data_IF_330256395146
#
_entry.id   IF_330256395146
#
_cell.length_a   1.000
_cell.length_b   1.000
_cell.length_c   1.000
_cell.angle_alpha   90.00
_cell.angle_beta   90.00
_cell.angle_gamma   90.00
#
_symmetry.space_group_name_H-M   'P 1'
#
loop_
_entity.id
_entity.type
_entity.pdbx_description
1 polymer ?
#
# COMPACT_ATOMS: atom_id res chain seq x y z
N UNK A 1 63.58 -37.45 -18.66
CA UNK A 1 62.44 -37.84 -17.54
C UNK A 1 61.30 -36.60 -18.11
N UNK A 2 59.93 -37.06 -18.32
CA UNK A 2 58.74 -36.40 -17.70
C UNK A 2 58.33 -34.60 -18.29
N UNK A 3 58.17 -34.50 -19.46
CA UNK A 3 57.24 -33.95 -19.06
C UNK A 3 55.54 -34.25 -18.74
N UNK A 4 54.70 -33.08 -17.65
CA UNK A 4 53.34 -33.26 -17.63
C UNK A 4 52.98 -32.26 -17.04
N UNK A 5 52.46 -31.41 -16.93
CA UNK A 5 50.89 -30.75 -16.47
C UNK A 5 49.69 -30.76 -17.16
N UNK A 6 48.82 -31.62 -16.56
CA UNK A 6 47.38 -31.50 -17.29
C UNK A 6 46.22 -30.51 -16.86
N UNK A 7 45.61 -30.06 -18.15
CA UNK A 7 44.31 -29.47 -17.55
C UNK A 7 43.54 -30.07 -16.61
N UNK A 8 42.66 -29.59 -15.75
CA UNK A 8 41.14 -29.75 -15.41
C UNK A 8 40.51 -28.79 -14.97
N UNK A 9 39.86 -28.01 -15.40
CA UNK A 9 38.92 -26.80 -15.47
C UNK A 9 37.96 -26.84 -15.83
N UNK A 10 36.85 -28.20 -15.66
CA UNK A 10 35.86 -28.37 -16.32
C UNK A 10 34.21 -29.13 -15.66
N UNK A 11 34.41 -28.77 -14.16
CA UNK A 11 33.24 -29.38 -13.44
C UNK A 11 32.46 -28.69 -12.47
N UNK A 12 32.50 -27.07 -12.23
CA UNK A 12 32.20 -26.37 -11.41
C UNK A 12 31.45 -25.48 -11.89
N UNK A 13 31.23 -25.01 -12.47
CA UNK A 13 30.70 -24.27 -13.71
C UNK A 13 29.22 -24.34 -13.36
N UNK A 14 28.61 -25.63 -13.00
CA UNK A 14 27.16 -25.80 -13.96
C UNK A 14 26.59 -25.68 -11.95
N UNK A 15 27.20 -25.80 -10.77
CA UNK A 15 26.75 -25.84 -9.83
C UNK A 15 26.71 -24.70 -9.08
N UNK A 16 27.21 -23.07 -9.78
CA UNK A 16 27.21 -21.75 -9.54
C UNK A 16 26.08 -20.99 -10.12
N UNK A 17 25.63 -21.74 -10.95
CA UNK A 17 24.31 -21.04 -11.78
C UNK A 17 23.22 -21.42 -11.32
N UNK A 18 22.76 -22.20 -10.59
CA UNK A 18 21.56 -22.56 -9.92
C UNK A 18 21.37 -21.77 -8.55
N UNK A 19 22.20 -21.11 -7.67
CA UNK A 19 22.15 -20.80 -6.66
C UNK A 19 21.86 -19.34 -6.43
N UNK A 20 22.21 -18.66 -7.59
CA UNK A 20 22.30 -16.85 -8.18
C UNK A 20 20.61 -16.39 -7.74
N UNK A 21 19.51 -16.99 -8.51
CA UNK A 21 18.14 -16.61 -8.60
C UNK A 21 17.60 -16.45 -7.10
N UNK A 22 17.98 -16.99 -6.09
CA UNK A 22 17.42 -17.03 -4.82
C UNK A 22 17.93 -15.62 -4.12
N UNK A 23 18.80 -15.04 -4.56
CA UNK A 23 19.12 -13.60 -3.77
C UNK A 23 18.46 -12.39 -4.52
N UNK A 24 17.40 -12.39 -5.31
CA UNK A 24 16.87 -11.43 -6.15
C UNK A 24 15.08 -11.32 -5.81
N UNK A 25 15.16 -12.00 -4.35
CA UNK A 25 13.57 -12.64 -3.96
C UNK A 25 14.08 -10.78 -2.83
N UNK A 26 13.73 -9.60 -3.24
CA UNK A 26 13.52 -8.43 -2.57
C UNK A 26 12.48 -8.13 -2.32
N UNK A 27 11.54 -8.78 -0.85
CA UNK A 27 10.39 -8.51 -0.96
C UNK A 27 10.13 -7.40 -0.88
N UNK A 28 9.09 -6.92 -1.54
CA UNK A 28 8.23 -5.74 -1.52
C UNK A 28 8.67 -5.37 -0.23
N UNK A 29 8.54 -4.40 0.27
CA UNK A 29 8.54 -4.07 1.43
C UNK A 29 7.00 -3.31 1.90
N UNK A 30 6.20 -4.01 2.45
CA UNK A 30 4.59 -3.44 2.48
C UNK A 30 5.07 -1.79 2.46
N UNK A 31 3.92 -0.88 2.46
CA UNK A 31 4.26 0.86 2.66
C UNK A 31 3.67 0.89 3.03
N UNK A 32 3.64 1.95 4.12
CA UNK A 32 3.12 2.31 5.45
C UNK A 32 1.78 2.96 5.39
N UNK A 33 1.34 3.34 4.43
CA UNK A 33 0.42 3.92 3.98
C UNK A 33 -0.99 2.35 3.88
N UNK A 34 -0.24 1.27 3.36
CA UNK A 34 -1.55 0.40 3.32
C UNK A 34 -1.31 -0.59 4.43
N UNK A 35 -2.82 -0.69 5.30
CA UNK A 35 -3.15 -1.06 6.52
C UNK A 35 -4.36 -0.50 6.85
N UNK A 36 -4.98 -0.63 7.51
CA UNK A 36 -6.34 -0.17 8.51
C UNK A 36 -6.50 1.28 9.27
N UNK A 37 -7.21 2.08 9.07
CA UNK A 37 -6.94 3.57 9.73
C UNK A 37 -8.32 3.63 10.21
N UNK A 38 -8.24 4.06 11.62
CA UNK A 38 -9.45 4.69 12.32
C UNK A 38 -9.45 6.37 12.50
N UNK A 39 -10.57 6.81 12.22
CA UNK A 39 -10.29 7.81 12.26
C UNK A 39 -10.47 8.48 13.91
N UNK A 40 -10.12 9.51 14.30
CA UNK A 40 -9.73 10.13 15.60
C UNK A 40 -10.70 11.12 15.65
N UNK A 41 -11.95 11.46 16.08
CA UNK A 41 -12.67 12.61 16.26
C UNK A 41 -13.50 12.96 15.22
N UNK A 42 -14.53 13.92 14.99
CA UNK A 42 -14.87 14.44 14.21
C UNK A 42 -14.06 14.74 12.89
N UNK A 43 -14.83 14.61 11.60
CA UNK A 43 -13.98 15.28 10.57
C UNK A 43 -14.73 15.31 9.14
N UNK A 44 -14.30 16.21 8.44
CA UNK A 44 -15.54 17.47 7.12
C UNK A 44 -16.21 16.03 6.58
N UNK A 45 -15.96 14.92 6.08
CA UNK A 45 -16.62 13.62 5.34
C UNK A 45 -17.15 12.59 6.55
N UNK A 46 -17.11 12.86 7.77
CA UNK A 46 -17.82 11.61 8.76
C UNK A 46 -16.93 10.61 8.15
N UNK A 47 -15.87 10.40 7.74
CA UNK A 47 -15.31 8.80 7.66
C UNK A 47 -15.03 8.68 8.70
N UNK A 48 -14.94 7.50 9.07
CA UNK A 48 -14.85 6.57 10.53
C UNK A 48 -13.92 5.33 10.07
N UNK A 49 -13.65 4.68 8.74
CA UNK A 49 -12.65 3.98 8.36
C UNK A 49 -11.82 4.43 7.11
N UNK A 50 -10.49 4.15 7.27
CA UNK A 50 -10.14 3.74 5.73
C UNK A 50 -9.00 2.67 5.64
N UNK A 51 -9.39 1.73 4.70
CA UNK A 51 -8.68 0.59 4.29
C UNK A 51 -8.04 1.15 2.56
N UNK A 52 -6.31 0.63 3.00
CA UNK A 52 -5.53 0.77 2.25
C UNK A 52 -5.03 -0.48 1.84
N UNK A 53 -5.95 -1.14 0.96
CA UNK A 53 -5.17 -3.04 0.66
C UNK A 53 -3.88 -3.12 -0.21
N UNK A 54 -3.44 -3.79 -0.26
CA UNK A 54 -1.47 -3.90 -0.52
C UNK A 54 -2.10 -3.80 -2.39
N UNK A 55 -3.10 -4.41 -2.87
CA UNK A 55 -3.65 -4.49 -4.55
C UNK A 55 -3.74 -3.30 -5.11
N UNK A 56 -3.45 -2.13 -4.25
CA UNK A 56 -3.65 -0.34 -5.04
C UNK A 56 -5.17 -0.47 -4.78
N UNK A 57 -5.86 -0.71 -4.29
CA UNK A 57 -7.54 -0.12 -3.96
C UNK A 57 -7.06 0.53 -2.56
N UNK A 58 -7.91 1.60 -2.22
CA UNK A 58 -8.24 1.90 -0.82
C UNK A 58 -10.06 2.14 -1.18
N UNK A 59 -10.24 2.41 0.32
CA UNK A 59 -12.23 2.12 0.88
C UNK A 59 -12.12 2.88 1.71
N UNK A 60 -13.30 3.92 1.82
CA UNK A 60 -13.73 4.64 2.63
C UNK A 60 -14.92 4.25 3.36
N UNK A 61 -14.94 4.31 4.83
CA UNK A 61 -16.57 4.11 4.96
C UNK A 61 -16.71 4.78 6.09
N UNK A 62 -18.30 6.13 5.50
CA UNK A 62 -18.89 7.03 6.46
C UNK A 62 -20.40 6.90 6.35
N UNK A 63 -20.57 7.22 7.81
CA UNK A 63 -21.97 7.25 8.19
C UNK A 63 -22.71 8.78 8.20
N UNK A 64 -23.56 9.05 6.97
CA UNK A 64 -24.56 10.17 7.26
C UNK A 64 -24.00 11.26 6.55
N UNK A 65 -24.54 11.70 5.37
CA UNK A 65 -26.06 11.67 5.12
C UNK A 65 -26.81 10.12 4.56
N UNK A 66 -26.06 9.14 4.57
CA UNK A 66 -25.71 7.47 4.41
C UNK A 66 -24.69 7.28 4.03
N UNK A 67 -24.46 5.70 3.75
CA UNK A 67 -23.68 5.20 3.71
C UNK A 67 -22.85 5.47 2.40
N UNK A 68 -22.30 6.26 2.10
CA UNK A 68 -21.43 6.50 0.87
C UNK A 68 -20.08 6.01 1.27
N UNK A 69 -20.28 4.84 -0.02
CA UNK A 69 -19.29 3.83 -0.32
C UNK A 69 -18.23 4.68 -1.26
N UNK A 70 -16.78 5.19 -0.76
CA UNK A 70 -15.49 5.46 -1.88
C UNK A 70 -14.66 4.58 -2.34
N UNK A 71 -14.98 4.49 -3.51
CA UNK A 71 -13.87 3.38 -4.23
C UNK A 71 -12.56 4.05 -4.83
N UNK A 72 -11.64 4.04 -3.98
CA UNK A 72 -10.24 4.87 -4.49
C UNK A 72 -9.10 3.70 -4.82
N UNK A 73 -8.24 4.19 -5.83
CA UNK A 73 -6.84 3.77 -6.28
C UNK A 73 -5.91 4.65 -5.41
N UNK A 74 -4.79 3.97 -4.78
CA UNK A 74 -3.76 4.74 -4.17
C UNK A 74 -2.14 4.13 -4.83
N UNK A 75 -1.32 4.91 -4.35
CA UNK A 75 0.17 4.92 -4.88
C UNK A 75 0.80 5.45 -4.02
N UNK A 76 1.93 4.68 -3.23
CA UNK A 76 2.89 5.56 -2.63
C UNK A 76 3.45 7.23 -3.55
N UNK A 77 3.28 7.76 -2.53
CA UNK A 77 3.93 9.27 -3.20
C UNK A 77 5.21 10.16 -2.47
N UNK A 78 5.24 8.94 -1.43
CA UNK A 78 6.72 9.63 -0.79
C UNK A 78 6.99 8.43 0.55
N UNK A 79 7.91 7.96 1.39
CA UNK A 79 7.94 7.14 1.82
C UNK A 79 7.23 7.18 3.34
N UNK A 80 6.29 8.13 3.59
CA UNK A 80 5.73 8.52 4.46
C UNK A 80 4.11 8.84 3.94
N UNK A 81 3.64 8.75 2.30
CA UNK A 81 2.90 9.35 1.92
C UNK A 81 1.85 8.59 0.87
N UNK A 82 1.01 8.19 0.78
CA UNK A 82 0.11 8.11 -0.19
C UNK A 82 -1.20 8.59 -0.88
N UNK A 83 -1.07 8.90 -2.16
CA UNK A 83 -1.93 9.50 -2.93
C UNK A 83 -3.31 8.79 -2.93
N UNK A 84 -4.32 8.69 -3.00
CA UNK A 84 -5.46 8.84 -2.81
C UNK A 84 -6.24 9.26 -3.55
N UNK A 85 -6.94 8.30 -5.11
CA UNK A 85 -7.90 8.70 -5.81
C UNK A 85 -9.07 8.22 -6.20
N UNK A 86 -9.78 8.74 -5.62
CA UNK A 86 -11.50 8.42 -5.31
C UNK A 86 -12.76 8.97 -5.92
N UNK A 87 -13.49 8.05 -6.17
CA UNK A 87 -15.14 8.56 -6.12
C UNK A 87 -16.04 8.21 -5.40
N UNK A 88 -16.99 8.81 -5.20
CA UNK A 88 -18.20 8.49 -4.31
C UNK A 88 -18.75 8.15 -5.26
N UNK A 89 -19.70 6.45 -4.47
CA UNK A 89 -20.49 5.99 -5.48
C UNK A 89 -21.91 6.53 -6.04
N UNK A 90 -21.86 7.70 -5.13
CA UNK A 90 -22.99 8.57 -5.20
C UNK A 90 -22.78 9.57 -6.90
N UNK A 91 -21.41 9.45 -6.65
CA UNK A 91 -21.15 10.87 -7.73
C UNK A 91 -19.73 9.93 -8.60
N UNK A 92 -19.95 9.21 -9.16
CA UNK A 92 -18.83 8.32 -9.80
C UNK A 92 -17.79 8.82 -10.94
N UNK A 93 -18.59 9.99 -11.73
CA UNK A 93 -17.73 11.02 -12.53
C UNK A 93 -16.83 11.81 -12.01
N UNK A 94 -17.22 12.22 -10.80
CA UNK A 94 -16.19 13.08 -9.65
C UNK A 94 -15.15 12.56 -8.83
N UNK A 95 -13.97 12.61 -10.22
CA UNK A 95 -12.58 12.52 -8.90
C UNK A 95 -12.40 13.42 -7.96
N UNK A 96 -11.76 12.55 -7.04
CA UNK A 96 -11.37 13.82 -5.66
C UNK A 96 -10.03 13.13 -5.64
N UNK A 97 -9.18 14.29 -5.33
CA UNK A 97 -7.51 13.37 -5.04
C UNK A 97 -7.89 13.99 -3.06
N UNK A 98 -6.74 12.96 -2.90
CA UNK A 98 -6.80 12.76 -1.24
C UNK A 98 -5.20 12.20 -0.95
N UNK A 99 -4.49 12.90 0.21
CA UNK A 99 -2.88 12.54 0.38
C UNK A 99 -3.39 11.92 2.00
N UNK A 100 -2.96 10.36 1.84
CA UNK A 100 -2.67 10.12 3.42
C UNK A 100 -1.24 10.58 3.80
N UNK A 101 -1.08 11.25 4.74
CA UNK A 101 0.00 11.40 5.50
C UNK A 101 1.09 11.09 6.74
N UNK A 102 1.76 10.11 7.04
CA UNK A 102 1.80 9.46 7.97
C UNK A 102 3.55 10.06 9.34
N UNK A 103 2.89 10.77 9.81
CA UNK A 103 4.11 11.05 10.97
C UNK A 103 4.78 10.44 11.79
N UNK A 104 5.63 10.41 12.37
CA UNK A 104 6.48 9.47 13.39
C UNK A 104 6.05 9.58 13.87
N UNK A 105 5.22 9.39 14.68
CA UNK A 105 4.99 9.13 16.18
C UNK A 105 3.39 7.91 15.18
N UNK A 106 3.29 7.66 14.27
CA UNK A 106 2.66 6.87 13.33
C UNK A 106 0.40 7.20 13.41
N UNK A 107 0.74 8.37 13.63
CA UNK A 107 -0.46 9.67 13.83
C UNK A 107 -0.78 9.22 12.01
N UNK A 108 -1.87 9.43 11.37
CA UNK A 108 -2.12 10.24 9.62
C UNK A 108 -2.98 11.42 9.84
N UNK A 109 -2.81 11.80 8.75
CA UNK A 109 -3.62 12.82 8.36
C UNK A 109 -4.06 12.76 6.69
N UNK A 110 -5.40 12.89 6.72
CA UNK A 110 -5.95 12.53 5.59
C UNK A 110 -6.17 14.20 5.11
N UNK A 111 -5.20 14.45 3.61
CA UNK A 111 -5.32 15.67 3.12
C UNK A 111 -6.31 16.02 2.09
N UNK A 112 -6.97 16.62 1.91
CA UNK A 112 -7.56 17.13 0.38
C UNK A 112 -6.99 18.49 0.12
N UNK A 113 -5.77 18.61 -1.10
CA UNK A 113 -5.21 19.78 -1.57
C UNK A 113 -4.45 20.62 -0.33
N UNK A 114 -4.74 21.46 0.18
CA UNK A 114 -4.16 21.99 1.40
C UNK A 114 -4.74 22.02 2.70
N UNK A 115 -5.90 21.28 2.69
CA UNK A 115 -6.97 21.10 3.77
C UNK A 115 -6.64 19.79 4.39
N UNK A 116 -6.67 19.65 5.83
CA UNK A 116 -6.51 18.51 6.37
C UNK A 116 -8.49 18.21 6.64
N UNK A 117 -8.17 16.93 6.33
CA UNK A 117 -9.76 16.64 6.59
C UNK A 117 -10.22 15.81 7.48
N UNK A 118 -9.15 14.93 8.09
CA UNK A 118 -9.74 14.34 9.19
C UNK A 118 -8.10 13.68 9.81
N UNK A 119 -7.85 13.22 10.82
CA UNK A 119 -6.81 12.25 11.79
C UNK A 119 -7.36 10.80 11.70
N UNK A 120 -5.93 10.43 11.69
CA UNK A 120 -6.28 8.45 12.31
C UNK A 120 -5.15 8.01 12.66
N UNK A 121 -5.49 6.51 13.42
CA UNK A 121 -4.47 6.14 14.34
C UNK A 121 -5.24 4.47 13.26
N UNK A 122 -3.42 3.76 13.44
CA UNK A 122 -3.41 2.29 12.77
C UNK A 122 -3.99 1.29 13.57
N UNK A 123 -5.03 0.56 12.81
CA UNK A 123 -5.15 -0.47 13.14
C UNK A 123 -4.59 -1.59 13.50
N UNK A 124 -4.14 -2.55 13.98
CA UNK A 124 -3.54 -3.87 14.09
C UNK A 124 -4.74 -4.88 13.18
N UNK A 125 -4.78 -4.47 12.41
CA UNK A 125 -6.32 -5.52 10.88
C UNK A 125 -5.46 -5.28 9.79
N UNK A 126 -5.40 -6.40 9.18
CA UNK A 126 -5.11 -6.82 7.52
C UNK A 126 -6.71 -6.47 7.25
N UNK A 127 -6.15 -5.43 6.18
CA UNK A 127 -7.31 -4.87 5.15
C UNK A 127 -7.82 -6.19 4.32
N UNK A 128 -9.01 -7.02 4.76
CA UNK A 128 -9.27 -8.30 4.33
C UNK A 128 -9.76 -7.63 2.66
N UNK A 129 -9.48 -8.72 1.74
CA UNK A 129 -9.80 -8.36 0.46
C UNK A 129 -11.24 -9.39 0.13
N UNK A 130 -12.19 -8.24 -0.32
CA UNK A 130 -13.49 -8.85 -0.16
C UNK A 130 -13.15 -9.26 -2.34
N UNK A 131 -13.73 -10.47 -2.32
CA UNK A 131 -13.45 -11.23 -3.58
C UNK A 131 -14.51 -11.19 -3.89
N UNK A 132 -15.44 -10.08 -4.63
CA UNK A 132 -16.18 -9.65 -5.51
C UNK A 132 -16.17 -10.33 -6.39
N UNK A 133 -16.23 -12.09 -6.61
CA UNK A 133 -15.84 -12.66 -7.47
C UNK A 133 -17.47 -13.63 -7.52
N UNK A 134 -18.65 -13.29 -8.04
CA UNK A 134 -19.63 -14.08 -8.24
C UNK A 134 -19.82 -14.43 -9.86
#
# INVERSE_FOLDING_TARGET
MKCSQKRSQKRYHHLLLFTLPVLFLCACSPHPAAGIWQAVGDNDNRIERLAVHFNGRAEFTSHNPGPVDWHCFWGGSAEKAARLDCSASTEPQQQQDFTLRISDDGLAELVRGERIIGHFIRLDENPAVTDDSL
#
